data_IF_105396691250
#
_entry.id   IF_105396691250
#
_cell.length_a   1.000
_cell.length_b   1.000
_cell.length_c   1.000
_cell.angle_alpha   90.00
_cell.angle_beta   90.00
_cell.angle_gamma   90.00
#
_symmetry.space_group_name_H-M   'P 1'
#
loop_
_entity.id
_entity.type
_entity.pdbx_description
1 polymer ?
#
# COMPACT_ATOMS: atom_id res chain seq x y z
N UNK A 1 9.10 -7.34 -5.85
CA UNK A 1 8.78 -6.56 -6.49
C UNK A 1 9.42 -5.27 -5.40
N UNK A 2 9.97 -4.16 -6.06
CA UNK A 2 10.53 -3.09 -4.98
C UNK A 2 10.72 -3.30 -3.32
N UNK A 3 8.95 -2.97 -3.12
CA UNK A 3 8.39 -3.16 -1.92
C UNK A 3 8.81 -4.24 -1.54
N UNK A 4 9.38 -5.82 -1.81
CA UNK A 4 9.59 -6.76 -1.03
C UNK A 4 10.63 -6.11 -0.16
N UNK A 5 11.96 -5.64 -0.76
CA UNK A 5 12.65 -5.46 -0.12
C UNK A 5 12.47 -4.48 1.41
N UNK A 6 11.18 -3.50 1.62
CA UNK A 6 11.13 -2.86 3.37
C UNK A 6 10.76 -4.13 4.19
N UNK A 7 10.45 -5.07 3.59
CA UNK A 7 9.91 -6.55 5.15
C UNK A 7 11.22 -7.01 5.22
N UNK A 8 12.53 -6.70 4.72
CA UNK A 8 13.65 -7.66 5.52
C UNK A 8 13.91 -7.00 6.33
N UNK A 9 13.65 -5.73 6.79
CA UNK A 9 14.03 -4.93 8.28
C UNK A 9 13.06 -5.42 9.30
N UNK A 10 13.73 -6.33 9.97
CA UNK A 10 12.95 -6.67 11.23
C UNK A 10 11.96 -5.54 11.82
N UNK A 11 10.66 -5.95 12.15
CA UNK A 11 9.72 -5.52 12.83
C UNK A 11 8.94 -4.42 11.42
N UNK A 12 9.33 -4.61 10.51
CA UNK A 12 8.44 -3.77 9.44
C UNK A 12 7.42 -5.26 9.14
N UNK A 13 6.12 -4.86 9.67
CA UNK A 13 4.87 -5.88 9.08
C UNK A 13 4.09 -4.94 7.61
N UNK A 14 4.54 -3.74 7.37
CA UNK A 14 3.63 -3.27 6.00
C UNK A 14 4.72 -3.03 5.18
N UNK A 15 5.07 -3.21 3.84
CA UNK A 15 5.71 -2.22 2.94
C UNK A 15 4.65 -1.70 1.92
N UNK A 16 4.71 -0.76 1.40
CA UNK A 16 3.92 0.28 0.91
C UNK A 16 5.24 1.22 -0.21
N UNK A 17 4.92 0.87 -1.61
CA UNK A 17 5.46 1.82 -2.87
C UNK A 17 4.47 2.58 -3.11
N UNK A 18 5.05 3.83 -2.91
CA UNK A 18 4.32 4.93 -4.01
C UNK A 18 5.00 5.11 -5.72
N UNK A 19 4.29 5.09 -6.66
CA UNK A 19 4.81 5.40 -7.97
C UNK A 19 4.06 6.42 -8.40
N UNK A 20 4.46 7.82 -9.19
CA UNK A 20 3.45 8.65 -9.66
C UNK A 20 3.39 7.78 -10.83
N UNK A 21 2.42 8.35 -11.74
CA UNK A 21 2.07 7.63 -13.47
C UNK A 21 2.03 8.89 -13.86
N UNK A 22 0.97 9.90 -13.27
CA UNK A 22 1.01 11.11 -13.91
C UNK A 22 1.07 12.32 -12.63
N UNK A 23 0.46 13.63 -12.86
CA UNK A 23 0.13 14.67 -12.05
C UNK A 23 -0.55 14.20 -11.10
N UNK A 24 -1.82 13.26 -11.13
CA UNK A 24 -3.15 13.44 -10.56
C UNK A 24 -3.49 11.86 -10.45
N UNK A 25 -2.38 10.78 -10.55
CA UNK A 25 -2.65 9.60 -10.92
C UNK A 25 -1.55 8.70 -9.83
N UNK A 26 -1.65 7.97 -8.73
CA UNK A 26 -0.41 7.02 -7.94
C UNK A 26 -0.67 5.53 -8.18
N UNK A 27 0.02 5.11 -8.54
CA UNK A 27 0.42 3.40 -8.13
C UNK A 27 0.82 2.82 -6.91
N UNK A 28 -0.31 2.02 -6.23
CA UNK A 28 0.53 1.66 -4.71
C UNK A 28 0.31 -0.15 -4.98
N UNK A 29 1.99 -0.26 -4.68
CA UNK A 29 2.17 -1.21 -4.13
C UNK A 29 2.26 -1.84 -2.99
N UNK A 30 1.64 -2.87 -2.12
CA UNK A 30 1.43 -3.61 -0.90
C UNK A 30 1.94 -4.66 -0.73
N UNK A 31 3.04 -4.66 0.56
CA UNK A 31 3.64 -6.05 1.07
C UNK A 31 3.43 -6.26 2.22
N UNK A 32 2.76 -7.34 3.10
CA UNK A 32 2.84 -7.52 4.19
C UNK A 32 3.31 -8.77 4.99
N UNK A 33 3.81 -8.74 6.31
CA UNK A 33 3.24 -9.97 6.50
C UNK A 33 2.24 -10.13 6.87
N UNK A 34 2.09 -11.87 7.38
CA UNK A 34 0.70 -12.29 7.28
C UNK A 34 -0.17 -11.72 8.07
N UNK A 35 -0.22 -10.99 9.01
CA UNK A 35 -0.44 -10.35 10.37
C UNK A 35 -1.44 -9.18 10.09
N UNK A 36 -0.98 -8.68 8.74
CA UNK A 36 -1.71 -7.74 8.12
C UNK A 36 -2.13 -7.41 6.88
N UNK A 37 -3.91 -7.95 6.77
CA UNK A 37 -4.51 -7.88 5.02
C UNK A 37 -4.19 -6.31 4.64
N UNK A 38 -3.24 -6.47 3.10
CA UNK A 38 -3.22 -5.55 2.36
C UNK A 38 -4.12 -5.74 1.35
N UNK A 39 -4.35 -7.10 1.20
CA UNK A 39 -5.39 -7.46 -0.18
C UNK A 39 -7.02 -6.74 0.48
N UNK A 40 -7.70 -6.59 1.61
CA UNK A 40 -8.45 -5.93 1.65
C UNK A 40 -7.89 -4.36 2.06
N UNK A 41 -6.74 -4.14 2.25
CA UNK A 41 -6.45 -2.48 1.90
C UNK A 41 -6.50 -1.96 0.79
N UNK A 42 -5.99 -2.77 -0.18
CA UNK A 42 -6.13 -2.45 -1.80
C UNK A 42 -7.67 -2.73 -2.34
N UNK A 43 -8.28 -3.67 -1.96
CA UNK A 43 -9.98 -4.22 -2.15
C UNK A 43 -10.72 -2.85 -1.59
N UNK A 44 -10.05 -1.96 -0.52
CA UNK A 44 -11.01 -0.71 -0.64
C UNK A 44 -10.53 0.78 -0.75
N UNK A 45 -9.48 0.18 -1.81
CA UNK A 45 -9.45 1.10 -2.78
C UNK A 45 -9.43 1.18 -4.01
N UNK A 46 -10.80 0.04 -4.42
CA UNK A 46 -10.46 -0.46 -5.61
C UNK A 46 -9.89 -1.03 -6.72
N UNK A 47 -8.40 -1.79 -6.22
CA UNK A 47 -7.53 -2.14 -6.45
C UNK A 47 -7.93 -3.87 -5.60
N UNK A 48 -6.51 -4.52 -5.76
CA UNK A 48 -6.70 -6.31 -5.03
C UNK A 48 -5.54 -6.81 -5.44
N UNK A 49 -5.17 -8.07 -4.63
CA UNK A 49 -4.92 -8.84 -4.97
C UNK A 49 -4.65 -10.40 -3.96
N UNK A 50 -3.49 -10.36 -2.95
CA UNK A 50 -3.78 -11.44 -2.26
C UNK A 50 -3.53 -10.95 -0.67
N UNK A 51 -3.62 -11.40 0.50
CA UNK A 51 -3.24 -11.25 1.78
C UNK A 51 -1.99 -10.38 1.82
N UNK A 52 -0.94 -10.84 1.33
CA UNK A 52 0.28 -10.98 1.79
C UNK A 52 0.73 -9.32 0.56
N UNK A 53 0.28 -9.51 -0.66
CA UNK A 53 0.55 -8.75 -2.00
C UNK A 53 -0.39 -8.21 -2.87
N UNK A 54 -0.40 -6.89 -2.94
CA UNK A 54 -1.34 -6.77 -3.30
C UNK A 54 -1.11 -4.77 -3.83
N UNK A 55 -2.24 -4.49 -5.01
CA UNK A 55 -1.93 -2.95 -4.99
C UNK A 55 -3.41 -2.19 -5.62
N UNK A 56 -3.04 -1.29 -5.75
CA UNK A 56 -4.14 0.08 -6.21
C UNK A 56 -3.65 0.69 -6.73
N UNK A 57 -4.58 1.43 -7.93
CA UNK A 57 -4.11 2.72 -8.42
C UNK A 57 -4.94 4.07 -8.10
N UNK A 58 -5.01 4.69 -7.38
CA UNK A 58 -5.56 6.37 -6.98
C UNK A 58 -5.51 7.54 -7.85
N UNK A 59 -6.36 7.93 -8.20
CA UNK A 59 -6.70 9.36 -9.06
C UNK A 59 -6.58 10.36 -8.06
N UNK A 60 -5.32 10.16 -7.03
CA UNK A 60 -4.79 10.95 -6.65
C UNK A 60 -3.41 11.41 -6.78
N UNK A 61 -2.66 13.10 -6.49
CA UNK A 61 -1.35 13.28 -6.81
C UNK A 61 -0.51 12.85 -5.71
N UNK A 62 1.12 12.44 -5.77
CA UNK A 62 1.61 11.65 -4.94
C UNK A 62 1.47 11.56 -3.51
N UNK A 63 1.39 13.15 -2.90
CA UNK A 63 1.47 13.41 -1.68
C UNK A 63 -0.07 12.88 -1.05
N UNK A 64 -1.54 13.49 -1.87
CA UNK A 64 -2.68 12.96 -1.30
C UNK A 64 -2.80 11.55 -1.30
N UNK A 65 -2.37 10.98 -2.21
CA UNK A 65 -2.78 8.87 -2.14
C UNK A 65 -1.12 8.91 -1.01
N UNK A 66 -0.42 9.38 -0.25
CA UNK A 66 0.62 9.02 0.56
C UNK A 66 -0.64 9.30 1.52
N UNK A 67 -0.94 10.41 2.30
CA UNK A 67 -1.83 10.91 2.99
C UNK A 67 -3.06 9.58 2.94
N UNK A 68 -3.96 9.62 2.32
CA UNK A 68 -4.99 8.93 2.48
C UNK A 68 -4.42 7.27 2.49
N UNK A 69 -3.64 6.81 1.78
CA UNK A 69 -3.27 5.20 2.34
C UNK A 69 -2.75 5.06 3.77
N UNK A 70 -1.26 6.13 3.87
CA UNK A 70 -1.38 5.91 5.45
C UNK A 70 -2.28 6.26 6.46
N UNK A 71 -3.23 7.05 6.88
CA UNK A 71 -4.12 7.10 7.32
C UNK A 71 -5.02 6.32 7.69
N UNK A 72 -5.58 5.24 6.41
CA UNK A 72 -6.09 3.79 6.19
C UNK A 72 -5.40 3.09 6.68
N UNK A 73 -3.71 2.59 6.99
CA UNK A 73 -3.46 2.09 7.40
C UNK A 73 -3.20 1.98 8.52
N UNK A 74 -2.90 3.39 9.58
CA UNK A 74 -3.05 3.42 10.60
C UNK A 74 -4.25 3.43 11.80
N UNK A 75 -5.28 3.35 10.66
CA UNK A 75 -6.77 3.62 11.43
C UNK A 75 -7.34 1.75 11.19
N UNK A 76 -6.39 0.74 10.20
CA UNK A 76 -6.58 -0.51 10.27
C UNK A 76 -5.89 -1.17 11.33
N UNK A 77 -4.82 -0.39 12.47
CA UNK A 77 -4.02 -0.95 13.54
C UNK A 77 -3.21 -1.97 13.34
N UNK A 78 -1.85 -1.64 12.75
CA UNK A 78 -0.56 -1.99 12.91
C UNK A 78 -0.21 -1.84 14.48
#
# INVERSE_FOLDING_TARGET
SVVEFALLEKGIEVGVLFRALDSNKTKISLRSRDRFDVGELASFFGGGGHRTASGCILNFNLKDAQKIVLDEILRRGI
#
